data_IF_805455815563
#
_entry.id   IF_805455815563
#
_cell.length_a   1.000
_cell.length_b   1.000
_cell.length_c   1.000
_cell.angle_alpha   90.00
_cell.angle_beta   90.00
_cell.angle_gamma   90.00
#
_symmetry.space_group_name_H-M   'P 1'
#
loop_
_entity.id
_entity.type
_entity.pdbx_description
1 polymer ?
#
# COMPACT_ATOMS: atom_id res chain seq x y z
N UNK A 1 22.45 -7.13 21.01
CA UNK A 1 22.54 -5.57 22.32
C UNK A 1 20.69 -6.49 22.68
N UNK A 2 20.53 -7.37 23.89
CA UNK A 2 19.16 -7.59 24.42
C UNK A 2 18.80 -6.34 25.23
N UNK A 3 17.39 -5.65 24.79
CA UNK A 3 16.31 -4.93 25.40
C UNK A 3 15.90 -5.35 26.20
N UNK A 4 16.56 -5.24 27.57
CA UNK A 4 15.94 -5.75 28.53
C UNK A 4 14.97 -4.27 29.04
N UNK A 5 13.59 -4.85 28.83
CA UNK A 5 12.75 -4.19 29.42
C UNK A 5 12.85 -4.35 31.19
N UNK A 6 12.62 -2.72 31.99
CA UNK A 6 12.49 -2.92 33.06
C UNK A 6 10.81 -3.17 33.12
N UNK A 7 10.42 -4.02 33.90
CA UNK A 7 9.28 -4.36 34.12
C UNK A 7 9.08 -4.05 35.92
N UNK A 8 8.21 -3.45 36.15
CA UNK A 8 7.81 -3.53 37.46
C UNK A 8 6.40 -3.85 37.97
N UNK A 9 6.82 -5.14 38.53
CA UNK A 9 5.56 -6.09 39.00
C UNK A 9 4.31 -4.71 39.88
N UNK A 10 3.41 -4.64 39.04
CA UNK A 10 2.26 -3.91 40.34
C UNK A 10 1.90 -5.33 41.19
N UNK A 11 1.13 -4.35 42.09
CA UNK A 11 0.35 -5.46 43.53
C UNK A 11 -0.80 -6.23 42.77
N UNK A 12 -1.08 -6.53 41.25
CA UNK A 12 -1.81 -6.94 40.79
C UNK A 12 -1.55 -8.27 40.11
N UNK A 13 -2.32 -9.30 40.06
CA UNK A 13 -2.14 -10.53 39.47
C UNK A 13 -1.55 -10.53 38.06
N UNK A 14 -1.14 -11.09 37.72
CA UNK A 14 -0.71 -11.24 36.22
C UNK A 14 -1.93 -12.30 35.34
N UNK A 15 -2.02 -12.92 36.02
CA UNK A 15 -3.53 -13.63 35.00
C UNK A 15 -4.50 -12.35 34.68
N UNK A 16 -4.68 -11.17 35.32
CA UNK A 16 -5.60 -9.99 35.13
C UNK A 16 -4.93 -9.20 33.88
N UNK A 17 -3.88 -9.83 33.19
CA UNK A 17 -3.27 -9.31 31.88
C UNK A 17 -4.34 -9.55 31.00
N UNK A 18 -5.02 -8.92 29.90
CA UNK A 18 -5.80 -8.98 28.61
C UNK A 18 -4.95 -9.98 27.76
N UNK A 19 -5.57 -11.11 27.49
CA UNK A 19 -4.97 -12.38 26.41
C UNK A 19 -4.56 -11.21 25.59
N UNK A 20 -3.42 -11.67 24.87
CA UNK A 20 -3.24 -11.32 23.33
C UNK A 20 -4.48 -11.18 22.44
N UNK A 21 -4.57 -10.37 21.46
CA UNK A 21 -5.74 -10.43 20.06
C UNK A 21 -5.10 -11.68 19.30
N UNK A 22 -5.95 -12.32 18.91
CA UNK A 22 -5.40 -12.91 17.78
C UNK A 22 -5.04 -12.35 16.44
N UNK A 23 -4.17 -13.10 15.99
CA UNK A 23 -3.57 -12.61 14.68
C UNK A 23 -4.15 -12.50 13.67
N UNK A 24 -4.40 -11.71 13.35
CA UNK A 24 -5.48 -11.75 11.85
C UNK A 24 -5.12 -12.61 10.83
N UNK A 25 -5.87 -13.00 10.09
CA UNK A 25 -5.78 -13.52 9.10
C UNK A 25 -6.37 -13.45 7.80
N UNK A 26 -5.60 -13.27 6.68
CA UNK A 26 -6.04 -12.94 5.34
C UNK A 26 -5.90 -13.42 4.12
N UNK A 27 -6.55 -14.32 3.67
CA UNK A 27 -6.67 -14.98 2.33
C UNK A 27 -6.46 -14.23 1.56
N UNK A 28 -5.86 -14.90 0.40
CA UNK A 28 -5.33 -14.00 -0.91
C UNK A 28 -6.23 -14.55 -2.57
N UNK A 29 -6.81 -14.23 -2.85
CA UNK A 29 -7.34 -14.76 -4.10
C UNK A 29 -6.59 -14.62 -5.07
N UNK A 30 -6.31 -15.30 -5.89
CA UNK A 30 -5.52 -15.38 -7.62
C UNK A 30 -6.29 -14.81 -8.21
N UNK A 31 -5.68 -13.62 -9.22
CA UNK A 31 -6.33 -12.93 -9.49
C UNK A 31 -6.60 -13.66 -11.32
N UNK A 32 -7.46 -13.67 -12.15
CA UNK A 32 -7.53 -14.12 -13.46
C UNK A 32 -6.30 -12.73 -14.23
N UNK A 33 -6.05 -13.31 -15.63
CA UNK A 33 -5.20 -12.91 -16.53
C UNK A 33 -5.21 -11.51 -17.02
N UNK A 34 -4.92 -10.35 -17.23
CA UNK A 34 -4.91 -9.52 -17.81
C UNK A 34 -5.68 -9.32 -19.20
N UNK A 35 -6.74 -9.06 -19.51
CA UNK A 35 -7.39 -8.76 -20.70
C UNK A 35 -6.62 -7.82 -21.73
N UNK A 36 -6.47 -8.01 -23.08
CA UNK A 36 -6.38 -7.08 -23.88
C UNK A 36 -6.97 -5.88 -24.38
N UNK A 37 -8.55 -6.18 -23.46
CA UNK A 37 -9.58 -5.25 -23.17
C UNK A 37 -9.57 -4.01 -22.05
N UNK A 38 -8.52 -4.64 -21.10
CA UNK A 38 -7.75 -4.27 -19.63
C UNK A 38 -6.96 -2.95 -20.31
N UNK A 39 -5.54 -3.67 -21.05
CA UNK A 39 -4.90 -2.77 -21.41
C UNK A 39 -5.23 -1.86 -22.27
N UNK A 40 -6.40 -1.49 -23.17
CA UNK A 40 -6.49 -0.38 -24.14
C UNK A 40 -7.43 0.55 -23.08
N UNK A 41 -7.57 0.52 -21.29
CA UNK A 41 -7.73 1.48 -20.49
C UNK A 41 -7.04 2.34 -20.05
N UNK A 42 -5.32 2.01 -20.02
CA UNK A 42 -4.22 2.50 -19.79
C UNK A 42 -4.42 3.66 -20.23
N UNK A 43 -4.93 4.31 -21.08
CA UNK A 43 -4.85 6.00 -21.81
C UNK A 43 -6.12 6.09 -21.76
N UNK A 44 -7.01 6.14 -20.58
CA UNK A 44 -8.51 6.63 -20.62
C UNK A 44 -8.88 7.52 -20.04
N UNK A 45 -8.94 8.77 -20.42
CA UNK A 45 -9.51 10.02 -20.22
C UNK A 45 -10.41 10.27 -18.65
N UNK A 46 -11.51 9.57 -18.72
CA UNK A 46 -12.86 9.40 -18.24
C UNK A 46 -12.43 8.54 -17.11
N UNK A 47 -11.36 7.20 -16.97
CA UNK A 47 -10.87 6.53 -16.32
C UNK A 47 -9.95 7.67 -15.05
N UNK A 48 -9.01 8.03 -15.64
CA UNK A 48 -8.10 8.74 -14.87
C UNK A 48 -8.84 9.70 -14.29
N UNK A 49 -9.76 10.67 -15.02
CA UNK A 49 -10.53 11.23 -14.14
C UNK A 49 -11.26 11.03 -13.04
N UNK A 50 -12.02 9.85 -13.00
CA UNK A 50 -12.34 8.94 -11.52
C UNK A 50 -11.49 8.79 -10.51
N UNK A 51 -9.71 8.15 -11.00
CA UNK A 51 -8.76 8.42 -10.22
C UNK A 51 -9.13 9.48 -9.55
N UNK A 52 -8.41 10.76 -10.12
CA UNK A 52 -8.57 12.03 -9.16
C UNK A 52 -9.72 13.12 -8.18
N UNK A 53 -10.62 11.92 -8.77
CA UNK A 53 -11.95 12.53 -7.78
C UNK A 53 -12.01 11.77 -6.84
N UNK A 54 -10.72 10.50 -6.27
CA UNK A 54 -11.11 9.86 -5.15
C UNK A 54 -11.05 10.92 -4.14
N UNK A 55 -9.78 11.67 -3.83
CA UNK A 55 -9.79 12.74 -3.02
C UNK A 55 -8.97 14.06 -3.48
N UNK A 56 -9.98 14.86 -4.04
CA UNK A 56 -9.07 15.34 -5.82
C UNK A 56 -8.28 16.98 -4.86
N UNK A 57 -8.78 17.44 -3.84
CA UNK A 57 -7.50 18.28 -2.91
C UNK A 57 -6.20 17.95 -3.12
N UNK A 58 -6.40 16.62 -2.10
CA UNK A 58 -5.12 15.60 -1.46
C UNK A 58 -4.46 15.14 -2.71
N UNK A 59 -4.85 14.69 -3.66
CA UNK A 59 -4.63 14.12 -4.95
C UNK A 59 -3.54 15.50 -5.22
N UNK A 60 -4.34 16.90 -5.91
CA UNK A 60 -3.56 17.37 -6.77
C UNK A 60 -1.85 17.94 -5.91
N UNK A 61 -1.71 17.81 -5.17
CA UNK A 61 -0.74 18.37 -3.72
C UNK A 61 0.08 17.28 -3.66
N UNK A 62 -0.34 15.96 -3.59
CA UNK A 62 0.27 14.40 -3.20
C UNK A 62 0.62 13.51 -4.13
N UNK A 63 -0.20 13.86 -5.22
CA UNK A 63 0.12 13.27 -6.35
C UNK A 63 -0.49 13.37 -7.61
N UNK A 64 1.11 14.53 -7.78
CA UNK A 64 0.57 15.60 -9.08
C UNK A 64 1.05 14.81 -10.53
N UNK A 65 1.80 13.89 -10.56
CA UNK A 65 2.45 12.90 -11.82
C UNK A 65 0.57 12.94 -12.34
N UNK A 66 0.00 12.30 -11.48
CA UNK A 66 -1.64 11.78 -12.01
C UNK A 66 -2.06 12.72 -12.78
N UNK A 67 -2.16 14.15 -12.67
CA UNK A 67 -2.44 15.45 -13.45
C UNK A 67 -1.73 15.59 -14.49
N UNK A 68 -0.92 15.14 -14.57
CA UNK A 68 -0.20 15.15 -16.33
C UNK A 68 -1.00 14.41 -17.61
N UNK A 69 -0.30 14.81 -18.74
CA UNK A 69 -0.73 14.08 -20.03
C UNK A 69 -0.51 12.89 -19.94
N UNK A 70 -2.19 12.01 -20.16
CA UNK A 70 -2.49 10.59 -19.96
C UNK A 70 -1.32 10.15 -21.52
N UNK A 71 -1.23 10.99 -22.32
CA UNK A 71 -0.35 10.38 -23.00
C UNK A 71 1.42 9.76 -23.01
N UNK A 72 1.79 10.63 -22.07
CA UNK A 72 3.34 10.34 -21.66
C UNK A 72 3.03 9.44 -20.57
N UNK A 73 2.17 9.81 -19.79
CA UNK A 73 2.05 8.95 -18.40
C UNK A 73 1.12 8.06 -18.45
N UNK A 74 0.59 6.90 -19.35
CA UNK A 74 -0.48 5.83 -19.63
C UNK A 74 -0.66 5.78 -17.96
N UNK A 75 -1.70 4.63 -17.60
CA UNK A 75 -2.29 3.64 -16.03
C UNK A 75 -1.96 3.22 -16.33
N UNK A 76 -1.11 1.83 -15.19
CA UNK A 76 -1.05 0.76 -15.44
C UNK A 76 -2.17 -0.21 -14.66
N UNK A 77 -2.90 -0.97 -15.97
CA UNK A 77 -4.09 -1.51 -15.47
C UNK A 77 -4.15 -3.24 -15.61
N UNK A 78 -4.56 -3.90 -14.58
CA UNK A 78 -4.86 -5.16 -14.52
C UNK A 78 -6.24 -5.57 -13.99
N UNK A 79 -5.82 -7.24 -14.02
CA UNK A 79 -7.35 -7.64 -13.41
C UNK A 79 -7.46 -8.33 -12.05
N UNK A 80 -8.73 -7.87 -11.36
CA UNK A 80 -8.27 -8.53 -10.14
C UNK A 80 -9.96 -9.68 -10.04
N UNK A 81 -10.93 -9.61 -10.69
CA UNK A 81 -12.02 -10.05 -10.63
C UNK A 81 -12.87 -9.61 -12.56
N UNK A 82 -14.01 -10.57 -12.52
CA UNK A 82 -14.70 -10.56 -13.84
C UNK A 82 -15.56 -9.05 -13.58
N UNK A 83 -15.22 -7.92 -12.65
CA UNK A 83 -15.86 -6.59 -12.33
C UNK A 83 -14.69 -5.56 -11.79
N UNK A 84 -13.54 -6.14 -11.45
CA UNK A 84 -12.56 -5.09 -10.73
C UNK A 84 -11.52 -5.20 -11.45
N UNK A 85 -10.92 -3.68 -11.59
CA UNK A 85 -9.27 -4.09 -11.95
C UNK A 85 -8.81 -2.72 -10.60
N UNK A 86 -7.24 -3.57 -10.59
CA UNK A 86 -6.11 -2.62 -10.04
C UNK A 86 -6.01 -1.42 -10.81
N UNK A 87 -5.70 -0.15 -10.50
CA UNK A 87 -5.34 0.71 -11.46
C UNK A 87 -4.24 1.70 -10.86
N UNK A 88 -3.10 1.62 -11.38
CA UNK A 88 -1.89 3.01 -10.94
C UNK A 88 -1.64 3.48 -11.73
N UNK A 89 -0.86 4.80 -10.77
CA UNK A 89 -0.08 5.94 -11.65
C UNK A 89 1.30 6.50 -10.88
N UNK A 90 2.01 6.40 -11.46
CA UNK A 90 3.26 7.56 -10.67
C UNK A 90 2.67 8.61 -10.47
N UNK A 91 2.76 8.74 -9.19
CA UNK A 91 2.51 10.23 -7.79
C UNK A 91 3.67 11.16 -8.13
N UNK A 92 4.10 10.92 -7.66
CA UNK A 92 5.73 11.35 -7.28
C UNK A 92 7.03 10.71 -7.01
N UNK A 93 8.10 11.51 -7.28
CA UNK A 93 9.48 11.06 -7.44
C UNK A 93 9.96 12.25 -6.13
N UNK A 94 10.81 11.31 -5.01
CA UNK A 94 11.14 12.86 -4.34
C UNK A 94 12.83 12.08 -4.01
N UNK A 95 13.81 12.29 -4.22
CA UNK A 95 15.21 11.72 -3.90
C UNK A 95 15.25 10.62 -4.79
N UNK A 96 15.53 9.43 -3.78
CA UNK A 96 15.56 8.08 -4.26
C UNK A 96 14.50 7.59 -4.17
N UNK A 97 12.98 8.55 -3.72
CA UNK A 97 12.04 6.71 -3.78
C UNK A 97 10.80 7.79 -4.42
N UNK A 98 10.23 7.03 -4.99
CA UNK A 98 8.95 7.22 -5.70
C UNK A 98 7.55 6.78 -5.26
N UNK A 99 6.37 7.08 -5.01
CA UNK A 99 5.37 6.35 -4.68
C UNK A 99 4.24 6.71 -6.04
N UNK A 100 3.46 5.64 -6.21
CA UNK A 100 2.45 5.21 -6.94
C UNK A 100 1.44 5.42 -6.04
N UNK A 101 -0.34 5.98 -7.08
CA UNK A 101 -0.89 6.00 -6.48
C UNK A 101 -1.57 4.29 -7.20
N UNK A 102 -2.49 3.66 -5.96
CA UNK A 102 -3.04 2.20 -6.32
C UNK A 102 -4.59 2.59 -5.73
N UNK A 103 -5.67 2.53 -6.89
CA UNK A 103 -7.18 2.96 -6.94
C UNK A 103 -7.61 1.21 -7.35
N UNK A 104 -8.67 0.80 -6.10
CA UNK A 104 -9.79 -0.16 -6.97
C UNK A 104 -10.36 0.37 -8.16
N UNK A 105 -10.92 -0.04 -8.84
CA UNK A 105 -12.21 0.63 -9.94
C UNK A 105 -13.13 -0.52 -10.40
N UNK A 106 -14.18 -0.24 -10.45
CA UNK A 106 -15.45 -1.00 -11.75
C UNK A 106 -14.36 -0.77 -13.47
N UNK A 107 -14.42 -2.13 -13.72
CA UNK A 107 -14.05 -1.88 -15.06
C UNK A 107 -14.99 -1.16 -16.41
N UNK A 108 -16.28 -0.88 -15.88
CA UNK A 108 -16.88 -0.18 -16.54
C UNK A 108 -17.38 0.92 -15.59
N UNK A 109 -17.95 2.45 -16.32
CA UNK A 109 -18.74 3.07 -15.43
C UNK A 109 -20.11 2.42 -15.06
N UNK A 110 -20.19 3.02 -13.73
CA UNK A 110 -19.71 4.27 -12.83
C UNK A 110 -18.62 3.45 -12.24
N UNK A 111 -17.54 4.33 -12.36
CA UNK A 111 -15.84 3.21 -11.97
C UNK A 111 -15.74 3.13 -10.30
N UNK A 112 -16.24 3.79 -9.92
CA UNK A 112 -16.26 3.86 -8.22
C UNK A 112 -15.07 3.50 -7.58
N UNK A 113 -13.73 4.87 -8.20
CA UNK A 113 -12.59 4.57 -7.72
C UNK A 113 -12.05 4.71 -6.39
N UNK A 114 -11.34 3.57 -5.53
CA UNK A 114 -11.41 3.55 -4.31
C UNK A 114 -10.22 3.92 -3.78
N UNK A 115 -9.07 4.55 -3.66
CA UNK A 115 -7.82 5.03 -3.11
C UNK A 115 -7.29 4.04 -2.53
N UNK A 116 -6.18 3.37 -2.64
CA UNK A 116 -5.46 2.37 -1.29
C UNK A 116 -4.50 2.81 -1.11
N UNK A 117 -3.35 3.66 -1.97
CA UNK A 117 -2.13 4.29 -1.05
C UNK A 117 -1.96 5.25 -2.50
N UNK A 118 -1.26 6.28 -2.02
CA UNK A 118 0.38 6.64 -3.18
C UNK A 118 1.39 6.90 -2.65
N UNK A 119 1.60 5.85 -1.81
CA UNK A 119 2.89 5.60 -1.65
C UNK A 119 3.52 4.16 -2.03
N UNK A 120 2.88 3.57 -3.38
CA UNK A 120 2.85 2.34 -3.43
C UNK A 120 4.19 2.01 -3.96
N UNK A 121 5.21 1.36 -4.05
CA UNK A 121 6.40 0.99 -4.90
C UNK A 121 5.96 0.74 -6.83
N UNK A 122 7.00 0.69 -7.49
CA UNK A 122 6.36 0.11 -8.98
C UNK A 122 6.02 -1.01 -9.04
N UNK A 123 5.67 -1.41 -10.17
CA UNK A 123 5.57 -2.50 -10.67
C UNK A 123 5.00 -3.65 -10.08
N UNK A 124 3.91 -3.45 -9.39
CA UNK A 124 3.39 -4.65 -8.05
C UNK A 124 2.40 -5.69 -8.69
N UNK A 125 2.45 -7.37 -8.54
CA UNK A 125 1.05 -8.15 -8.27
C UNK A 125 0.00 -7.21 -8.56
N UNK A 126 -0.93 -8.08 -8.89
CA UNK A 126 -2.37 -7.58 -9.36
C UNK A 126 -3.26 -7.90 -8.07
N UNK A 127 -2.99 -8.91 -7.46
CA UNK A 127 -3.12 -9.42 -5.85
C UNK A 127 -2.67 -8.50 -4.54
N UNK A 128 -1.74 -8.16 -4.57
CA UNK A 128 -0.51 -7.32 -3.79
C UNK A 128 -0.04 -6.30 -4.07
N UNK A 129 0.07 -5.47 -3.29
CA UNK A 129 0.39 -4.08 -3.26
C UNK A 129 1.64 -3.68 -1.93
N UNK A 130 2.85 -3.27 -2.27
CA UNK A 130 4.28 -2.83 -1.41
C UNK A 130 4.14 -1.53 -1.46
N UNK A 131 4.89 -1.02 -0.06
CA UNK A 131 5.08 0.48 -0.35
C UNK A 131 6.24 0.51 0.21
N UNK A 132 7.50 1.07 0.28
CA UNK A 132 8.49 1.21 1.33
C UNK A 132 9.35 2.44 1.01
N UNK A 133 9.70 3.34 2.49
CA UNK A 133 9.78 4.52 1.77
C UNK A 133 11.31 4.57 2.85
N UNK A 134 12.41 5.40 2.06
CA UNK A 134 13.59 5.45 3.25
C UNK A 134 13.61 6.72 3.20
N UNK A 135 14.62 7.92 4.74
CA UNK A 135 15.11 8.72 4.10
C UNK A 135 16.14 8.96 3.30
N UNK A 136 17.07 9.76 3.33
CA UNK A 136 18.21 10.22 2.37
C UNK A 136 19.28 9.20 2.81
N UNK A 137 19.39 9.56 4.10
CA UNK A 137 20.51 8.74 4.88
C UNK A 137 20.47 7.42 5.08
N UNK A 138 19.15 6.69 4.36
CA UNK A 138 18.74 5.35 4.78
C UNK A 138 18.74 4.59 6.27
N UNK A 139 18.99 5.92 7.12
CA UNK A 139 18.39 5.33 8.88
C UNK A 139 17.37 5.12 9.06
N UNK A 140 16.46 6.06 8.15
CA UNK A 140 14.92 6.03 8.65
C UNK A 140 14.10 5.48 7.33
N UNK A 141 12.93 4.41 7.73
CA UNK A 141 12.34 3.72 7.02
C UNK A 141 10.96 2.95 7.71
N UNK A 142 10.28 3.15 6.19
CA UNK A 142 8.76 2.64 6.93
C UNK A 142 8.57 1.58 5.73
N UNK A 143 7.59 0.30 6.04
CA UNK A 143 7.11 -0.23 4.70
C UNK A 143 5.47 -0.92 5.23
N UNK A 144 4.74 -0.95 4.10
CA UNK A 144 3.54 -1.37 4.24
C UNK A 144 3.27 -2.34 3.30
N UNK A 145 2.18 -3.13 3.24
CA UNK A 145 1.60 -4.17 2.53
C UNK A 145 0.14 -4.44 2.29
N UNK A 146 -0.48 -4.39 1.09
CA UNK A 146 -1.66 -4.68 1.14
C UNK A 146 -1.74 -6.28 0.41
N UNK A 147 -3.26 -6.85 0.51
CA UNK A 147 -3.33 -8.20 -0.61
C UNK A 147 -4.49 -7.98 -0.45
N UNK A 148 -5.31 -8.48 -2.02
CA UNK A 148 -6.60 -8.70 -2.49
C UNK A 148 -7.15 -10.13 -1.77
N UNK A 149 -8.03 -9.88 -0.92
CA UNK A 149 -8.61 -10.52 -0.50
C UNK A 149 -10.23 -11.27 -1.25
N UNK A 150 -10.20 -10.72 -2.43
CA UNK A 150 -10.91 -10.79 -3.63
C UNK A 150 -12.54 -10.04 -3.42
N UNK A 151 -12.48 -9.18 -2.38
CA UNK A 151 -13.35 -7.80 -2.32
C UNK A 151 -12.09 -6.48 -2.15
N UNK A 152 -11.42 -6.62 -1.46
CA UNK A 152 -10.99 -5.29 -1.19
C UNK A 152 -9.13 -5.42 -1.29
N UNK A 153 -8.54 -3.91 -1.05
CA UNK A 153 -6.97 -4.40 -0.96
C UNK A 153 -7.11 -4.49 0.64
N UNK A 154 -6.75 -5.24 1.45
CA UNK A 154 -6.56 -5.24 3.19
C UNK A 154 -5.25 -4.91 3.63
N UNK A 155 -4.68 -3.85 4.46
CA UNK A 155 -3.72 -4.35 5.14
C UNK A 155 -3.11 -5.80 5.60
N UNK A 156 -2.13 -6.16 5.13
CA UNK A 156 -1.38 -7.13 5.63
C UNK A 156 -0.01 -7.25 6.38
N UNK A 157 0.70 -6.02 6.27
CA UNK A 157 1.70 -5.62 7.09
C UNK A 157 1.86 -3.90 7.49
N UNK A 158 2.26 -3.60 8.41
CA UNK A 158 2.91 -2.47 8.63
C UNK A 158 4.04 -2.26 9.81
N UNK A 159 4.96 -1.92 9.21
CA UNK A 159 6.29 -1.44 9.93
C UNK A 159 7.14 -0.53 10.07
N UNK A 160 7.56 0.14 11.27
CA UNK A 160 8.96 1.33 10.97
C UNK A 160 10.12 0.71 11.75
N UNK A 161 11.14 1.20 11.93
CA UNK A 161 12.19 1.16 11.97
C UNK A 161 12.34 1.97 13.71
N UNK A 162 11.59 2.95 13.67
CA UNK A 162 11.74 3.15 14.78
C UNK A 162 12.65 5.14 15.00
N UNK A 163 13.45 5.26 15.82
CA UNK A 163 14.14 6.70 15.84
C UNK A 163 15.05 6.69 15.08
N UNK A 164 15.38 7.76 13.91
CA UNK A 164 16.26 7.87 12.95
C UNK A 164 17.50 8.47 13.47
N UNK A 165 17.72 7.66 13.89
CA UNK A 165 19.35 8.56 14.80
C UNK A 165 20.77 8.09 14.09
N UNK A 166 20.57 7.79 13.00
CA UNK A 166 21.87 7.21 12.08
C UNK A 166 22.79 6.22 12.80
N UNK A 167 22.02 5.25 13.87
CA UNK A 167 23.01 4.12 14.55
C UNK A 167 23.47 2.83 13.23
N UNK A 168 22.28 2.68 12.13
CA UNK A 168 22.67 1.79 11.40
C UNK A 168 21.96 2.14 9.76
N UNK A 169 21.99 1.76 9.09
CA UNK A 169 20.93 1.86 7.78
C UNK A 169 19.90 0.56 7.46
N UNK A 170 18.96 1.06 7.36
CA UNK A 170 17.94 0.35 7.96
C UNK A 170 17.07 0.07 9.40
N UNK A 171 17.70 1.00 10.12
CA UNK A 171 17.71 1.29 11.39
C UNK A 171 17.88 -0.12 12.14
N UNK A 172 17.86 0.01 13.41
CA UNK A 172 18.47 -0.86 14.71
C UNK A 172 17.12 -2.36 15.39
N UNK A 173 16.20 -1.53 14.82
CA UNK A 173 15.25 -2.35 14.78
C UNK A 173 14.32 -2.47 13.73
N UNK A 174 13.11 -3.57 13.94
CA UNK A 174 12.36 -3.71 13.34
C UNK A 174 10.62 -3.62 13.97
N UNK A 175 10.32 -3.02 14.17
CA UNK A 175 8.67 -2.56 14.44
C UNK A 175 7.66 -2.67 13.90
N UNK A 176 7.33 -3.52 13.29
CA UNK A 176 5.57 -4.28 13.03
C UNK A 176 4.91 -3.52 14.23
N UNK A 177 3.96 -2.38 13.67
CA UNK A 177 2.29 -2.53 13.74
C UNK A 177 1.61 -2.85 13.31
N UNK A 178 1.22 -3.76 12.59
CA UNK A 178 0.76 -4.61 11.95
C UNK A 178 1.16 -6.12 11.10
N UNK A 179 1.18 -7.27 11.82
CA UNK A 179 0.97 -8.54 11.62
C UNK A 179 0.03 -9.44 11.18
N UNK A 180 0.17 -10.06 10.13
CA UNK A 180 -1.12 -11.17 9.73
C UNK A 180 -0.43 -11.98 9.13
N UNK A 181 -1.49 -13.07 9.16
CA UNK A 181 -1.26 -14.26 8.32
C UNK A 181 -1.94 -14.13 7.53
N UNK A 182 -0.86 -14.54 6.26
CA UNK A 182 -1.03 -14.66 4.69
C UNK A 182 -1.66 -15.71 4.50
N UNK A 183 -2.82 -16.07 4.03
CA UNK A 183 -3.04 -17.75 3.05
C UNK A 183 -3.18 -17.22 1.84
N UNK A 184 -2.59 -18.37 0.86
CA UNK A 184 -2.54 -18.40 0.02
C UNK A 184 -3.70 -19.58 -0.99
#
# INVERSE_FOLDING_TARGET
MCITAKLHSGGRSEERVPAGLSMPIVKVVTPPPTRAADRALERSPSRRSALRATEQVELQERCPDLFLDERDHPLTVRRLSGSKLPVSAQCWIRGQNAGFGYWMVNHRAPYQAALVTISADESIGASHIFASQRNVAGDCLSAKSWAWDGKDFVPTSALTIGLCRLVTLGGPWQMPTLVTRVLK
#
